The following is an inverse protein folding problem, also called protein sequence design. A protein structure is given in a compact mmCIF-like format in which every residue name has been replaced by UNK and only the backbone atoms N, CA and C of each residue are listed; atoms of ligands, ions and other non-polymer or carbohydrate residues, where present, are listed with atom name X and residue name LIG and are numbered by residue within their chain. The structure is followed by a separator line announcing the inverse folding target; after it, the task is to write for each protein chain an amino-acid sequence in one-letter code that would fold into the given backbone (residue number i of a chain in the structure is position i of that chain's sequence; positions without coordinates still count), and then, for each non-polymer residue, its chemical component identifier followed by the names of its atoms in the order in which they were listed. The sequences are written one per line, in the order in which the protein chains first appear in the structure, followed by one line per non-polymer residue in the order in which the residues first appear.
data_IF_466201774560
#
_entry.id   IF_466201774560
#
_cell.length_a   1.000
_cell.length_b   1.000
_cell.length_c   1.000
_cell.angle_alpha   90.00
_cell.angle_beta   90.00
_cell.angle_gamma   90.00
#
_symmetry.space_group_name_H-M   'P 1'
#
loop_
_entity.id
_entity.type
_entity.pdbx_description
1 polymer ?
#
# COMPACT_ATOMS: atom_id res chain seq x y z
N UNK A 1 1.39 -9.09 1.39
CA UNK A 1 -0.26 -9.15 0.59
C UNK A 1 0.32 -7.76 -0.21
N UNK A 2 -0.70 -7.82 -1.11
CA UNK A 2 -1.13 -6.45 -1.88
C UNK A 2 -1.82 -5.32 -1.07
N UNK A 3 -0.86 -4.06 -1.74
CA UNK A 3 -1.32 -2.70 -0.67
C UNK A 3 -1.53 -1.70 -1.27
N UNK A 4 -1.78 -0.57 -1.05
CA UNK A 4 -1.49 0.90 -1.25
C UNK A 4 -0.64 1.39 0.17
N UNK A 5 0.05 2.30 -0.25
CA UNK A 5 0.10 3.24 0.97
C UNK A 5 -0.84 3.42 1.39
N UNK A 6 -1.21 4.19 2.82
CA UNK A 6 -2.55 4.95 3.35
C UNK A 6 -2.33 6.25 2.58
N UNK A 7 -1.39 7.04 2.30
CA UNK A 7 -0.92 7.97 1.55
C UNK A 7 -0.18 8.48 0.59
N UNK A 8 -0.12 9.36 -0.34
CA UNK A 8 0.30 10.03 -1.22
C UNK A 8 0.26 9.21 -2.85
N UNK A 9 0.42 10.33 -3.41
CA UNK A 9 -0.40 10.00 -5.07
C UNK A 9 0.35 8.85 -5.92
N UNK A 10 1.91 8.81 -5.68
CA UNK A 10 3.15 8.35 -5.92
C UNK A 10 3.90 7.56 -5.28
N UNK A 11 3.83 6.14 -5.32
CA UNK A 11 4.86 5.71 -4.62
C UNK A 11 6.04 5.57 -5.37
N UNK A 12 7.21 5.92 -5.14
CA UNK A 12 8.39 5.49 -5.73
C UNK A 12 9.92 4.92 -4.68
N UNK A 13 10.38 4.35 -5.68
CA UNK A 13 11.30 4.04 -5.06
C UNK A 13 12.93 3.67 -6.08
N UNK A 14 13.60 4.57 -5.15
CA UNK A 14 15.31 3.93 -5.59
C UNK A 14 15.89 2.61 -5.30
N UNK A 15 16.25 2.17 -5.92
CA UNK A 15 17.41 0.73 -5.98
C UNK A 15 18.17 1.28 -5.62
N UNK A 16 18.89 0.91 -4.75
CA UNK A 16 20.52 1.26 -3.88
C UNK A 16 21.36 0.33 -4.15
N UNK A 17 20.22 -1.24 -3.93
CA UNK A 17 20.76 -2.54 -3.72
C UNK A 17 19.84 -3.79 -4.07
N UNK A 18 20.20 -4.57 -4.62
CA UNK A 18 19.29 -5.82 -4.64
C UNK A 18 19.52 -6.79 -3.38
N UNK A 19 18.34 -7.99 -3.17
CA UNK A 19 18.83 -9.01 -2.57
C UNK A 19 19.48 -10.09 -3.38
N UNK A 20 20.20 -10.93 -2.74
CA UNK A 20 20.80 -12.20 -2.96
C UNK A 20 20.04 -13.33 -4.03
N UNK A 21 18.70 -13.41 -3.47
CA UNK A 21 17.51 -13.90 -4.31
C UNK A 21 16.64 -13.31 -3.79
N UNK A 22 15.30 -13.42 -4.47
CA UNK A 22 13.99 -12.92 -4.58
C UNK A 22 13.72 -11.41 -4.42
N UNK A 23 12.79 -10.94 -3.78
CA UNK A 23 12.98 -9.20 -3.18
C UNK A 23 12.48 -8.61 -4.82
N UNK A 24 11.64 -9.35 -5.70
CA UNK A 24 11.29 -8.78 -6.29
C UNK A 24 9.86 -7.49 -6.59
N UNK A 25 9.62 -6.47 -6.97
CA UNK A 25 9.00 -5.26 -6.73
C UNK A 25 7.67 -6.21 -7.95
N UNK A 26 6.86 -6.29 -7.16
CA UNK A 26 5.10 -7.03 -7.75
C UNK A 26 3.99 -5.97 -7.59
N UNK A 27 3.81 -5.74 -9.07
CA UNK A 27 2.50 -4.79 -8.95
C UNK A 27 1.11 -5.58 -9.35
N UNK A 28 -0.15 -5.07 -9.51
CA UNK A 28 -1.53 -5.30 -9.89
C UNK A 28 -2.26 -4.16 -9.72
N UNK A 29 -2.87 -3.46 -11.30
CA UNK A 29 -3.67 -2.86 -11.80
C UNK A 29 -4.72 -2.83 -11.02
N UNK A 30 -5.12 -2.21 -9.95
CA UNK A 30 -6.58 -1.96 -9.51
C UNK A 30 -7.79 -1.47 -10.44
N UNK A 31 -7.70 -1.09 -12.14
CA UNK A 31 -8.40 -0.51 -12.70
C UNK A 31 -8.88 -2.19 -13.11
N UNK A 32 -8.11 -3.14 -13.14
CA UNK A 32 -8.02 -4.48 -13.75
C UNK A 32 -9.17 -5.01 -13.11
N UNK A 33 -8.51 -5.03 -11.58
CA UNK A 33 -9.34 -5.73 -10.41
C UNK A 33 -10.35 -5.43 -10.42
N UNK A 34 -10.54 -4.16 -10.80
CA UNK A 34 -12.11 -3.54 -10.62
C UNK A 34 -13.36 -3.99 -11.70
N UNK A 35 -12.29 -3.86 -13.03
CA UNK A 35 -12.93 -4.55 -14.12
C UNK A 35 -13.76 -6.11 -14.25
N UNK A 36 -12.79 -6.72 -13.77
CA UNK A 36 -13.05 -8.77 -13.08
C UNK A 36 -14.46 -7.93 -12.52
N UNK A 37 -13.98 -7.40 -10.96
CA UNK A 37 -15.19 -7.74 -10.45
C UNK A 37 -16.61 -7.19 -10.85
N UNK A 38 -16.47 -5.61 -11.60
CA UNK A 38 -17.52 -4.99 -12.16
C UNK A 38 -18.41 -6.38 -13.26
N UNK A 39 -17.29 -7.62 -13.58
CA UNK A 39 -18.32 -7.96 -14.72
C UNK A 39 -18.42 -9.32 -13.94
N UNK A 40 -18.08 -9.99 -12.61
CA UNK A 40 -18.50 -11.14 -12.26
C UNK A 40 -18.91 -10.98 -10.93
N UNK A 41 -18.43 -10.13 -9.78
CA UNK A 41 -18.53 -9.90 -8.69
C UNK A 41 -19.38 -8.72 -8.29
N UNK A 42 -20.41 -8.17 -8.73
CA UNK A 42 -20.50 -6.85 -8.58
C UNK A 42 -21.11 -6.53 -7.59
N UNK A 43 -21.63 -7.32 -6.58
CA UNK A 43 -21.86 -7.27 -5.29
C UNK A 43 -20.72 -7.15 -4.43
N UNK A 44 -19.13 -7.68 -4.63
CA UNK A 44 -18.37 -7.02 -3.86
C UNK A 44 -17.55 -5.66 -4.07
N UNK A 45 -18.11 -5.60 -4.86
CA UNK A 45 -17.52 -3.94 -5.91
C UNK A 45 -18.57 -3.03 -4.50
N UNK A 46 -19.91 -3.23 -4.56
CA UNK A 46 -20.49 -2.65 -3.49
C UNK A 46 -20.20 -2.72 -1.88
N UNK A 47 -19.61 -3.74 -1.70
CA UNK A 47 -18.88 -4.07 -0.22
C UNK A 47 -17.94 -3.21 0.14
N UNK A 48 -16.98 -3.14 -0.87
CA UNK A 48 -15.58 -2.39 -0.80
C UNK A 48 -15.95 -0.77 -1.07
N UNK A 49 -16.77 -0.53 -1.40
CA UNK A 49 -17.74 0.66 -1.73
C UNK A 49 -18.63 1.14 -0.22
N UNK A 50 -18.90 0.69 0.15
CA UNK A 50 -19.27 0.70 1.83
C UNK A 50 -18.36 1.56 2.61
N UNK A 51 -18.69 2.34 3.98
CA UNK A 51 -18.32 3.25 4.60
C UNK A 51 -18.07 2.04 5.72
N UNK A 52 -18.20 1.46 5.88
CA UNK A 52 -18.13 0.60 7.63
C UNK A 52 -16.80 -0.07 7.29
N UNK A 53 -16.10 -0.08 7.05
CA UNK A 53 -14.72 -0.70 6.62
C UNK A 53 -13.56 0.20 8.46
N UNK A 54 -13.31 -1.20 9.26
CA UNK A 54 -12.77 -0.28 10.63
C UNK A 54 -11.14 -0.25 10.41
N UNK A 55 -10.43 0.67 9.58
CA UNK A 55 -9.16 0.63 9.63
C UNK A 55 -8.88 0.72 10.92
N UNK A 56 -7.89 0.37 11.56
CA UNK A 56 -7.69 0.70 13.28
C UNK A 56 -5.94 1.07 12.73
N UNK A 57 -5.32 0.91 11.72
CA UNK A 57 -4.11 1.44 11.76
C UNK A 57 -4.73 2.87 10.32
N UNK A 58 -3.61 3.47 10.46
CA UNK A 58 -2.76 4.22 11.14
C UNK A 58 -3.61 4.63 12.39
N UNK A 59 -4.44 5.71 12.16
CA UNK A 59 -5.86 6.15 13.54
C UNK A 59 -6.93 5.25 12.78
N UNK A 60 -7.57 4.75 13.62
CA UNK A 60 -9.01 4.45 13.67
C UNK A 60 -9.52 5.33 13.41
N UNK A 61 -10.05 4.66 11.87
CA UNK A 61 -11.89 5.83 10.57
C UNK A 61 -12.10 4.61 10.18
N UNK A 62 -13.25 4.78 10.25
CA UNK A 62 -13.99 3.69 9.15
C UNK A 62 -14.51 4.38 7.72
N UNK A 63 -13.96 3.91 6.29
CA UNK A 63 -13.99 4.65 5.30
C UNK A 63 -14.04 3.38 4.29
N UNK A 64 -14.79 3.65 3.00
CA UNK A 64 -14.29 2.89 2.12
C UNK A 64 -13.06 2.50 1.80
N UNK A 65 -12.64 0.99 0.86
CA UNK A 65 -11.81 0.80 0.49
C UNK A 65 -11.62 0.77 -0.89
N UNK A 66 -12.75 1.16 -2.18
CA UNK A 66 -13.18 1.54 -3.25
C UNK A 66 -13.97 2.86 -3.07
N UNK A 67 -13.40 3.53 -3.96
CA UNK A 67 -13.95 5.17 -4.57
C UNK A 67 -14.29 4.85 -5.81
N UNK A 68 -15.60 5.89 -6.32
CA UNK A 68 -15.26 6.50 -7.45
C UNK A 68 -15.72 8.22 -7.05
N UNK A 69 -14.62 8.79 -7.41
CA UNK A 69 -14.35 10.73 -7.39
C UNK A 69 -13.75 10.88 -8.61
N UNK A 70 -14.20 12.07 -9.16
CA UNK A 70 -14.05 12.82 -10.27
C UNK A 70 -13.97 12.08 -11.33
N UNK A 71 -14.77 11.12 -11.49
CA UNK A 71 -14.60 10.08 -12.73
C UNK A 71 -13.72 8.78 -12.69
N UNK A 72 -13.33 9.14 -11.50
CA UNK A 72 -11.99 8.13 -11.58
C UNK A 72 -12.27 6.60 -10.80
N UNK A 73 -11.97 5.60 -10.47
CA UNK A 73 -11.93 4.79 -9.39
C UNK A 73 -10.69 5.03 -8.45
N UNK A 74 -10.37 4.78 -7.52
CA UNK A 74 -9.32 4.78 -6.67
C UNK A 74 -9.87 3.61 -5.56
N UNK A 75 -8.49 2.75 -5.53
CA UNK A 75 -8.25 2.20 -4.53
C UNK A 75 -7.31 2.56 -3.22
N UNK A 76 -7.77 2.28 -2.18
CA UNK A 76 -7.25 2.58 -0.82
C UNK A 76 -6.89 1.54 0.24
N UNK A 77 -5.95 0.57 -0.16
CA UNK A 77 -6.42 -1.17 -0.17
C UNK A 77 -5.25 -1.21 0.96
N UNK A 78 -5.79 -2.20 1.70
CA UNK A 78 -4.84 -2.86 2.69
C UNK A 78 -5.04 -3.50 3.92
N UNK A 79 -4.53 -5.31 3.67
CA UNK A 79 -5.13 -5.93 4.81
C UNK A 79 -4.79 -5.79 6.29
N UNK A 80 -3.51 -5.43 6.31
CA UNK A 80 -2.73 -4.87 7.61
C UNK A 80 -3.46 -4.35 8.44
N UNK A 81 -3.70 -3.17 7.87
CA UNK A 81 -4.90 -2.25 8.82
C UNK A 81 -5.93 -2.74 9.12
N UNK A 82 -6.83 -3.36 8.63
CA UNK A 82 -8.44 -4.01 9.01
C UNK A 82 -7.86 -5.69 9.85
N UNK A 83 -7.16 -6.17 9.57
CA UNK A 83 -6.98 -7.70 9.97
C UNK A 83 -5.74 -7.72 10.71
N UNK A 84 -4.61 -6.85 10.97
CA UNK A 84 -3.45 -6.88 11.66
C UNK A 84 -2.52 -8.34 10.89
N UNK A 85 -1.37 -8.45 11.50
CA UNK A 85 -0.37 -9.14 11.39
C UNK A 85 0.64 -9.27 12.69
N UNK A 86 1.36 -10.36 12.78
CA UNK A 86 2.59 -10.59 14.16
C UNK A 86 3.11 -9.31 14.76
N UNK A 87 3.51 -8.73 13.42
CA UNK A 87 4.59 -7.37 13.48
C UNK A 87 3.47 -6.24 14.22
N UNK A 88 2.14 -6.13 13.33
CA UNK A 88 0.89 -5.26 13.82
C UNK A 88 0.05 -5.82 14.24
N UNK A 89 -0.26 -6.52 15.59
CA UNK A 89 -1.40 -6.69 15.63
C UNK A 89 -2.73 -5.89 16.00
N UNK A 90 -3.70 -6.41 15.43
CA UNK A 90 -5.09 -5.53 15.37
C UNK A 90 -5.53 -5.39 17.22
N UNK A 91 -5.51 -4.37 17.58
CA UNK A 91 -6.23 -4.50 19.20
C UNK A 91 -7.51 -4.62 18.99
N UNK A 92 -7.90 -5.80 19.79
CA UNK A 92 -9.49 -6.36 19.87
C UNK A 92 -10.07 -5.94 20.19
N UNK A 93 -10.20 -4.21 20.84
CA UNK A 93 -11.25 -3.90 20.97
C UNK A 93 -12.19 -2.86 19.63
N UNK A 94 -11.53 -3.27 18.81
CA UNK A 94 -11.96 -2.71 17.06
C UNK A 94 -12.66 -3.04 16.70
N UNK A 95 -14.07 -3.09 16.08
CA UNK A 95 -14.58 -4.03 15.35
C UNK A 95 -14.13 -4.83 14.11
N UNK A 96 -14.46 -6.43 14.57
CA UNK A 96 -14.03 -7.48 13.39
C UNK A 96 -15.06 -7.18 12.28
N UNK A 97 -14.41 -7.33 11.29
CA UNK A 97 -14.34 -7.38 9.99
C UNK A 97 -15.63 -8.81 9.71
N UNK A 98 -16.69 -8.54 9.16
CA UNK A 98 -17.68 -9.26 8.92
C UNK A 98 -17.45 -10.74 7.72
N UNK A 99 -17.95 -11.24 7.19
CA UNK A 99 -17.52 -12.50 6.22
C UNK A 99 -17.36 -11.88 5.41
N UNK A 100 -18.48 -10.95 5.26
CA UNK A 100 -18.33 -9.92 3.34
C UNK A 100 -17.10 -9.46 3.26
N UNK A 101 -16.95 -8.64 4.10
CA UNK A 101 -15.50 -8.02 4.05
C UNK A 101 -14.29 -8.70 4.14
N UNK A 102 -13.93 -10.15 4.80
CA UNK A 102 -12.79 -10.67 4.14
C UNK A 102 -13.48 -11.56 2.60
N UNK A 103 -14.20 -11.58 2.53
CA UNK A 103 -14.26 -12.27 1.19
C UNK A 103 -14.02 -11.27 0.00
N UNK A 104 -14.70 -10.17 -0.09
CA UNK A 104 -13.88 -8.93 -0.34
C UNK A 104 -12.65 -8.76 -0.52
N UNK A 105 -11.69 -8.41 0.56
CA UNK A 105 -10.70 -8.70 0.70
C UNK A 105 -9.54 -9.90 -0.17
N UNK A 106 -10.23 -10.62 -0.23
CA UNK A 106 -9.84 -12.54 -0.35
C UNK A 106 -9.92 -12.07 -2.35
N UNK A 107 -10.90 -11.80 -2.69
CA UNK A 107 -11.26 -11.65 -4.29
C UNK A 107 -10.46 -10.65 -4.74
N UNK A 108 -10.12 -9.40 -3.56
CA UNK A 108 -9.05 -8.27 -4.11
C UNK A 108 -7.63 -9.01 -4.75
N UNK A 109 -7.84 -9.83 -3.53
CA UNK A 109 -6.09 -10.40 -3.75
C UNK A 109 -5.71 -11.75 -5.02
N UNK A 110 -6.95 -12.40 -4.51
CA UNK A 110 -6.96 -13.51 -6.27
C UNK A 110 -6.75 -13.05 -7.11
N UNK A 111 -7.69 -11.94 -7.67
CA UNK A 111 -7.38 -11.74 -8.68
C UNK A 111 -6.11 -10.55 -8.77
N UNK A 112 -5.76 -9.84 -7.88
CA UNK A 112 -4.70 -9.31 -8.02
C UNK A 112 -2.83 -10.23 -8.23
N UNK A 113 -3.04 -11.10 -7.86
CA UNK A 113 -2.10 -12.33 -7.75
C UNK A 113 -2.14 -12.98 -9.35
N UNK A 114 -3.48 -13.09 -9.51
CA UNK A 114 -3.84 -13.68 -10.78
C UNK A 114 -2.87 -12.85 -11.94
N UNK A 115 -3.36 -11.72 -12.15
CA UNK A 115 -3.01 -10.85 -12.88
C UNK A 115 -1.87 -9.86 -12.64
N UNK A 116 -0.90 -10.31 -11.73
CA UNK A 116 0.47 -9.70 -11.01
C UNK A 116 1.33 -9.47 -12.50
N UNK A 117 2.24 -8.41 -12.12
CA UNK A 117 3.31 -8.29 -13.39
C UNK A 117 4.17 -7.64 -12.38
N UNK A 118 5.77 -8.40 -12.64
CA UNK A 118 7.10 -8.29 -11.71
C UNK A 118 7.90 -7.49 -12.41
N UNK A 119 8.56 -6.56 -11.32
CA UNK A 119 8.93 -5.17 -11.66
C UNK A 119 10.45 -5.69 -11.80
N UNK A 120 11.40 -6.12 -12.17
CA UNK A 120 12.39 -6.39 -12.41
C UNK A 120 13.59 -5.01 -12.29
N UNK A 121 14.57 -5.33 -11.04
CA UNK A 121 15.28 -3.79 -10.55
C UNK A 121 17.05 -4.40 -10.48
N UNK A 122 17.55 -3.26 -10.68
CA UNK A 122 19.12 -2.85 -10.57
C UNK A 122 19.20 -2.25 -10.15
N UNK A 123 20.50 -1.87 -8.90
CA UNK A 123 21.01 -1.10 -8.88
C UNK A 123 21.14 0.43 -9.18
N UNK A 124 20.64 1.07 -8.86
CA UNK A 124 20.38 2.71 -9.73
C UNK A 124 18.84 2.51 -10.38
N UNK A 125 18.00 1.75 -10.44
CA UNK A 125 16.73 2.07 -10.86
C UNK A 125 15.81 2.57 -10.31
N UNK A 126 15.54 3.47 -10.69
CA UNK A 126 13.90 4.53 -10.06
C UNK A 126 12.54 4.22 -10.83
N UNK A 127 11.58 3.95 -9.50
CA UNK A 127 10.08 3.79 -10.17
C UNK A 127 9.53 4.39 -9.62
N UNK A 128 8.57 4.98 -10.25
CA UNK A 128 7.05 5.88 -9.63
C UNK A 128 6.26 4.73 -9.99
N UNK A 129 5.04 4.37 -9.13
CA UNK A 129 3.38 3.77 -9.52
C UNK A 129 2.62 5.17 -9.02
N UNK A 130 1.48 5.19 -9.83
CA UNK A 130 0.40 5.69 -9.13
C UNK A 130 -0.39 5.29 -8.05
N UNK A 131 -0.29 5.50 -6.73
CA UNK A 131 -0.75 4.79 -5.78
C UNK A 131 -2.53 4.52 -5.56
N UNK A 132 -3.31 5.18 -5.87
CA UNK A 132 -4.15 5.43 -6.23
C UNK A 132 -4.82 4.22 -7.09
N UNK A 133 -3.87 3.78 -8.22
CA UNK A 133 -4.61 2.86 -9.23
C UNK A 133 -3.67 1.59 -9.08
N UNK A 134 -2.33 1.36 -8.34
CA UNK A 134 -1.15 0.12 -8.23
C UNK A 134 -1.67 -0.19 -7.41
N UNK A 135 -2.08 -1.58 -6.98
CA UNK A 135 -1.51 -2.52 -5.67
C UNK A 135 -0.15 -2.72 -5.99
N UNK A 136 0.22 -2.70 -4.84
CA UNK A 136 1.82 -3.49 -4.83
C UNK A 136 2.27 -4.62 -3.92
N UNK A 137 3.27 -5.27 -3.73
CA UNK A 137 3.71 -6.35 -3.28
C UNK A 137 4.95 -6.71 -2.84
N UNK A 138 5.46 -7.07 -2.68
CA UNK A 138 7.29 -7.66 -1.95
C UNK A 138 6.73 -8.98 -1.99
N UNK A 139 7.69 -9.97 -2.97
CA UNK A 139 8.19 -11.03 -3.22
C UNK A 139 9.41 -11.55 -1.92
N UNK A 140 9.11 -12.47 -1.10
CA UNK A 140 9.98 -13.03 -0.30
C UNK A 140 11.36 -13.10 -0.90
N UNK A 141 12.21 -12.65 0.17
CA UNK A 141 13.83 -12.30 -0.58
C UNK A 141 14.57 -13.50 0.49
N UNK A 142 15.89 -13.54 0.45
CA UNK A 142 17.10 -13.31 0.95
C UNK A 142 18.37 -12.71 0.96
N UNK A 143 18.84 -12.14 1.54
CA UNK A 143 19.71 -11.30 1.73
C UNK A 143 21.39 -12.32 1.44
N UNK A 144 22.24 -11.22 0.79
CA UNK A 144 23.46 -12.32 1.14
C UNK A 144 24.27 -11.70 2.31
N UNK A 145 25.68 -12.42 2.58
CA UNK A 145 26.59 -11.89 3.99
C UNK A 145 27.28 -10.63 3.23
N UNK A 146 27.44 -10.30 2.20
CA UNK A 146 28.67 -8.86 1.95
C UNK A 146 27.39 -7.72 2.43
N UNK A 147 27.53 -6.13 2.64
CA UNK A 147 26.72 -5.38 2.63
C UNK A 147 26.25 -4.98 1.19
N UNK A 148 26.88 -5.44 0.55
CA UNK A 148 26.46 -5.36 -0.89
C UNK A 148 25.88 -6.45 -1.72
N UNK A 149 25.35 -7.33 -0.80
CA UNK A 149 24.04 -8.35 -0.43
C UNK A 149 22.93 -8.34 -0.14
N UNK A 150 22.79 -6.92 0.49
CA UNK A 150 21.71 -6.68 1.02
C UNK A 150 20.98 -5.85 0.41
N UNK A 151 19.46 -5.97 0.42
CA UNK A 151 18.74 -5.56 -0.40
C UNK A 151 17.94 -4.20 -0.35
N UNK A 152 18.24 -3.32 -0.25
CA UNK A 152 18.15 -1.52 0.03
C UNK A 152 17.30 -0.99 -1.04
N UNK A 153 16.31 -0.21 -0.76
CA UNK A 153 15.19 0.60 -1.28
C UNK A 153 15.35 2.28 -0.61
N UNK A 154 15.54 3.10 -1.10
CA UNK A 154 15.42 4.27 -0.73
C UNK A 154 13.27 4.73 -1.07
N UNK A 155 12.71 4.50 -0.42
CA UNK A 155 11.09 4.71 -0.49
C UNK A 155 10.68 6.07 -0.19
N UNK A 156 9.82 6.54 -1.26
CA UNK A 156 9.11 7.44 -1.15
C UNK A 156 7.31 7.93 -1.16
N UNK A 157 6.94 8.74 -0.43
CA UNK A 157 5.56 8.97 -0.70
C UNK A 157 5.53 10.61 -1.70
N UNK A 158 4.92 10.57 -2.40
CA UNK A 158 5.01 11.91 -3.64
C UNK A 158 3.86 12.36 -4.01
N UNK A 159 3.17 13.20 -3.57
CA UNK A 159 2.58 13.95 -4.16
C UNK A 159 2.48 14.75 -5.27
N UNK A 160 1.73 15.07 -6.41
CA UNK A 160 1.91 15.63 -7.17
C UNK A 160 1.12 17.30 -7.61
N UNK A 161 1.75 18.16 -7.53
CA UNK A 161 1.13 19.33 -7.92
C UNK A 161 0.38 19.90 -8.87
N UNK A 162 0.65 18.92 -9.99
CA UNK A 162 0.17 19.97 -11.15
C UNK A 162 -0.70 18.33 -12.03
N UNK A 163 -0.46 17.59 -11.53
CA UNK A 163 -0.82 15.73 -11.97
C UNK A 163 -1.28 15.26 -10.86
N UNK A 164 -1.66 15.81 -9.43
CA UNK A 164 -2.62 14.82 -8.68
C UNK A 164 -4.02 14.46 -8.94
N UNK A 165 -4.38 13.60 -8.60
CA UNK A 165 -5.99 13.32 -8.35
C UNK A 165 -6.56 14.08 -7.22
N UNK A 166 -7.59 14.48 -7.42
CA UNK A 166 -8.30 14.97 -6.62
C UNK A 166 -8.56 13.70 -5.30
N UNK A 167 -8.58 13.61 -4.14
CA UNK A 167 -8.92 12.99 -3.14
C UNK A 167 -10.09 12.97 -1.96
N UNK A 168 -10.90 11.46 -1.80
CA UNK A 168 -12.25 11.55 -1.52
C UNK A 168 -11.84 12.27 -0.14
N UNK A 169 -12.67 12.93 0.17
CA UNK A 169 -12.59 13.34 1.40
C UNK A 169 -12.49 12.70 2.72
N UNK A 170 -12.40 10.76 2.94
CA UNK A 170 -12.25 9.99 3.84
C UNK A 170 -10.57 9.61 3.73
N UNK A 171 -10.03 10.40 3.16
CA UNK A 171 -8.90 10.31 2.93
C UNK A 171 -8.21 11.68 2.66
N UNK A 172 -8.59 12.84 3.27
CA UNK A 172 -8.21 13.88 3.19
C UNK A 172 -6.86 14.15 4.19
N UNK A 173 -7.42 13.45 5.89
CA UNK A 173 -6.35 13.59 6.72
C UNK A 173 -5.22 12.72 6.71
N UNK A 174 -5.27 11.40 5.34
CA UNK A 174 -3.96 10.75 5.67
C UNK A 174 -3.15 11.48 4.25
N UNK A 175 -3.49 12.55 3.70
CA UNK A 175 -3.12 13.27 2.76
C UNK A 175 -2.43 14.65 3.65
N UNK A 176 -3.01 15.13 4.32
CA UNK A 176 -2.88 16.35 5.29
C UNK A 176 -1.58 15.75 6.17
N UNK A 177 -1.78 14.72 6.96
CA UNK A 177 -0.78 14.07 7.84
C UNK A 177 0.64 13.93 7.10
N UNK A 178 0.72 13.44 5.79
CA UNK A 178 1.88 12.87 4.94
C UNK A 178 2.49 14.43 4.57
N UNK A 179 1.58 15.26 3.80
CA UNK A 179 2.22 16.44 3.09
C UNK A 179 2.23 18.02 3.44
N UNK A 180 0.84 18.02 4.55
CA UNK A 180 0.62 19.50 5.41
C UNK A 180 1.27 19.72 6.40
N UNK A 181 1.45 18.74 7.21
CA UNK A 181 1.57 18.81 8.33
C UNK A 181 3.52 18.61 8.53
N UNK A 182 4.13 20.16 9.09
CA UNK A 182 5.46 20.12 9.54
C UNK A 182 6.02 19.27 10.26
N UNK A 183 6.69 18.61 9.82
CA UNK A 183 7.99 17.10 9.98
C UNK A 183 9.03 17.20 9.63
N UNK A 184 9.94 16.86 9.72
CA UNK A 184 11.26 16.48 9.37
C UNK A 184 11.32 15.76 7.82
N UNK A 185 12.14 16.04 7.28
CA UNK A 185 12.11 15.18 6.20
C UNK A 185 13.50 14.34 5.99
N UNK A 186 13.40 13.54 6.98
CA UNK A 186 14.95 12.66 6.80
C UNK A 186 14.64 11.60 5.47
N UNK A 187 15.98 11.21 4.84
CA UNK A 187 16.12 10.75 4.05
C UNK A 187 16.93 9.33 4.34
N UNK A 188 16.82 8.07 4.72
CA UNK A 188 17.38 6.91 4.82
C UNK A 188 18.88 6.43 4.06
N UNK A 189 19.52 7.36 3.34
CA UNK A 189 20.51 6.78 2.30
C UNK A 189 21.46 5.25 2.65
N UNK A 190 21.67 5.33 3.92
CA UNK A 190 22.19 4.33 4.54
C UNK A 190 21.35 3.27 5.26
N UNK A 191 21.61 1.92 4.92
CA UNK A 191 20.68 0.50 5.69
C UNK A 191 20.52 1.25 7.34
N UNK A 192 19.23 1.57 7.22
CA UNK A 192 19.34 1.43 9.35
C UNK A 192 19.95 -0.01 10.14
N UNK A 193 20.59 1.04 11.66
CA UNK A 193 21.27 -0.23 12.18
C UNK A 193 20.05 -1.30 12.47
N UNK A 194 20.67 -2.67 12.56
CA UNK A 194 19.31 -3.50 12.89
C UNK A 194 18.89 -3.13 14.25
N UNK A 195 19.26 -2.52 15.17
CA UNK A 195 18.29 -1.87 16.18
C UNK A 195 17.59 -0.55 16.22
N UNK A 196 17.77 0.39 14.88
CA UNK A 196 17.42 1.45 14.97
C UNK A 196 15.66 1.14 14.38
N UNK A 197 14.97 0.61 15.48
CA UNK A 197 13.11 0.59 14.99
C UNK A 197 12.88 2.33 16.00
N UNK A 198 11.86 2.33 15.00
CA UNK A 198 10.92 2.09 14.29
C UNK A 198 10.80 2.49 12.86
N UNK A 199 10.39 1.26 12.12
CA UNK A 199 9.33 1.60 10.76
C UNK A 199 7.77 2.10 11.29
N UNK A 200 7.68 3.15 11.59
CA UNK A 200 6.50 3.67 12.47
C UNK A 200 7.02 3.81 13.97
N UNK A 201 7.00 5.14 14.63
CA UNK A 201 7.38 5.36 15.85
C UNK A 201 5.76 5.58 16.17
N UNK A 202 4.97 5.75 15.34
CA UNK A 202 3.24 5.88 15.80
C UNK A 202 2.73 5.63 14.40
N UNK A 203 1.66 5.07 14.46
CA UNK A 203 0.75 4.70 13.05
C UNK A 203 0.08 6.13 13.17
N UNK A 204 0.40 6.83 11.93
CA UNK A 204 -0.10 8.41 11.70
C UNK A 204 -2.01 8.42 11.46
#
# INVERSE_FOLDING_TARGET
TFHNEESGDVVSWLTRNTAAAGGKCIIASAHTVYNILAATRPDIIRTLSRSDWPFALPKFQCRPILFHHDGKIIINFGRTPLMGNPTHPRPAHFPSLTHRQIEALDAVEAIARATQMEIQTRAGDIHFINNLAILHRREAFVNGQGPDERRHLVRMRVRSESLGWSIPAELHREWFDAFEKPADRVWHLEPMPDAFFPLRKYPN
#
